data_IF_827771861897
#
_entry.id   IF_827771861897
#
_cell.length_a   1.000
_cell.length_b   1.000
_cell.length_c   1.000
_cell.angle_alpha   90.00
_cell.angle_beta   90.00
_cell.angle_gamma   90.00
#
_symmetry.space_group_name_H-M   'P 1'
#
loop_
_entity.id
_entity.type
_entity.pdbx_description
1 polymer ?
#
# COMPACT_ATOMS: atom_id res chain seq x y z
N UNK A 1 11.34 9.87 5.60
CA UNK A 1 10.56 10.28 6.77
C UNK A 1 11.35 11.34 7.93
N UNK A 2 12.09 10.53 9.10
CA UNK A 2 13.05 10.91 9.53
C UNK A 2 14.57 11.72 8.82
N UNK A 3 14.99 10.99 7.58
CA UNK A 3 15.77 11.02 6.90
C UNK A 3 15.70 12.45 6.41
N UNK A 4 14.77 12.72 5.95
CA UNK A 4 14.10 14.01 5.25
C UNK A 4 14.59 15.43 5.26
N UNK A 5 14.85 15.56 7.17
CA UNK A 5 14.95 16.88 7.94
C UNK A 5 16.47 17.21 7.80
N UNK A 6 17.29 16.36 8.15
CA UNK A 6 19.01 15.83 7.68
C UNK A 6 19.26 16.16 5.81
N UNK A 7 18.53 15.31 5.13
CA UNK A 7 18.78 15.71 3.85
C UNK A 7 18.53 17.20 2.85
N UNK A 8 17.61 17.92 3.63
CA UNK A 8 17.41 19.30 3.65
C UNK A 8 18.54 20.00 4.04
N UNK A 9 18.79 19.57 5.12
CA UNK A 9 20.11 20.90 5.59
C UNK A 9 21.24 20.43 5.04
N UNK A 10 21.65 19.26 4.32
CA UNK A 10 22.89 18.79 3.98
C UNK A 10 23.05 19.53 2.24
N UNK A 11 21.90 19.41 1.68
CA UNK A 11 21.64 19.61 0.63
C UNK A 11 21.03 20.91 0.53
N UNK A 12 20.69 21.67 1.21
CA UNK A 12 20.16 23.31 0.91
C UNK A 12 18.49 23.34 0.15
N UNK A 13 18.16 21.81 0.40
CA UNK A 13 16.96 21.83 -0.61
C UNK A 13 15.47 22.80 -0.20
N UNK A 14 14.98 23.05 -1.17
CA UNK A 14 13.86 23.86 -1.48
C UNK A 14 12.64 23.12 -1.28
N UNK A 15 11.52 23.62 -0.87
CA UNK A 15 10.30 22.63 -0.50
C UNK A 15 10.09 21.69 -1.64
N UNK A 16 10.17 22.61 -3.58
CA UNK A 16 9.80 21.64 -4.27
C UNK A 16 10.95 20.60 -4.60
N UNK A 17 11.69 20.76 -4.13
CA UNK A 17 13.19 20.06 -4.29
C UNK A 17 12.95 18.86 -3.26
N UNK A 18 12.03 18.96 -1.95
CA UNK A 18 12.11 17.53 -1.19
C UNK A 18 10.95 16.95 -1.65
N UNK A 19 9.63 17.80 -2.11
CA UNK A 19 8.84 16.76 -2.94
C UNK A 19 9.00 16.08 -3.87
N UNK A 20 10.14 16.20 -4.96
CA UNK A 20 10.39 15.78 -6.04
C UNK A 20 11.73 14.57 -5.18
N UNK A 21 12.59 14.47 -3.79
CA UNK A 21 12.88 13.77 -3.49
C UNK A 21 12.10 12.65 -2.86
N UNK A 22 11.18 13.42 -2.18
CA UNK A 22 10.35 11.77 -1.86
C UNK A 22 9.50 11.45 -2.77
N UNK A 23 8.91 11.81 -3.80
CA UNK A 23 8.34 11.36 -4.41
C UNK A 23 8.71 10.33 -5.89
N UNK A 24 9.66 10.72 -5.92
CA UNK A 24 11.06 10.08 -6.88
C UNK A 24 10.60 8.42 -6.32
N UNK A 25 10.92 7.76 -5.23
CA UNK A 25 10.23 6.42 -5.53
C UNK A 25 8.30 6.35 -5.42
N UNK A 26 7.71 7.18 -5.48
CA UNK A 26 6.43 6.72 -6.09
C UNK A 26 5.78 7.00 -7.37
N UNK A 27 7.10 7.66 -7.95
CA UNK A 27 7.29 7.82 -9.68
C UNK A 27 7.87 6.35 -10.07
N UNK A 28 8.49 5.93 -9.41
CA UNK A 28 9.29 4.29 -10.27
C UNK A 28 8.02 3.17 -9.82
N UNK A 29 7.64 3.54 -7.99
CA UNK A 29 6.42 2.60 -8.18
C UNK A 29 5.39 2.47 -8.89
N UNK A 30 4.90 3.41 -9.44
CA UNK A 30 4.28 3.51 -10.53
C UNK A 30 4.65 3.01 -11.87
N UNK A 31 5.81 3.30 -12.21
CA UNK A 31 6.24 2.20 -13.24
C UNK A 31 6.33 1.57 -12.70
N UNK A 32 7.03 0.52 -11.67
CA UNK A 32 6.92 -1.15 -11.36
C UNK A 32 5.39 -1.77 -11.37
N UNK A 33 4.37 -0.97 -11.01
CA UNK A 33 3.40 -1.53 -10.67
C UNK A 33 2.38 -1.67 -12.06
N UNK A 34 2.79 -0.32 -13.09
CA UNK A 34 2.42 -0.93 -14.99
C UNK A 34 3.07 -2.03 -14.79
N UNK A 35 4.43 -1.80 -15.11
CA UNK A 35 5.17 -3.29 -15.59
C UNK A 35 5.14 -4.86 -14.70
N UNK A 36 4.68 -4.50 -13.52
CA UNK A 36 5.02 -5.83 -12.97
C UNK A 36 4.31 -7.15 -12.72
N UNK A 37 2.72 -6.86 -13.31
CA UNK A 37 1.99 -8.06 -13.14
C UNK A 37 2.78 -8.54 -14.84
N UNK A 38 3.13 -8.39 -16.15
CA UNK A 38 3.41 -8.22 -17.36
C UNK A 38 4.90 -9.00 -17.07
N UNK A 39 5.77 -8.64 -16.55
CA UNK A 39 6.88 -9.26 -16.04
C UNK A 39 6.38 -10.71 -14.98
N UNK A 40 5.67 -10.30 -14.25
CA UNK A 40 5.66 -11.55 -13.70
C UNK A 40 5.24 -12.96 -14.02
N UNK A 41 4.40 -12.76 -14.97
CA UNK A 41 3.29 -12.96 -16.14
C UNK A 41 4.42 -14.08 -16.84
N UNK A 42 5.45 -12.95 -17.54
CA UNK A 42 6.45 -13.75 -18.83
C UNK A 42 7.29 -14.49 -18.09
N UNK A 43 8.34 -13.83 -16.82
CA UNK A 43 9.33 -14.76 -16.55
C UNK A 43 9.12 -15.30 -14.88
N UNK A 44 8.11 -15.45 -14.60
CA UNK A 44 7.77 -16.40 -13.44
C UNK A 44 7.85 -15.02 -11.98
N UNK A 45 7.03 -15.50 -10.93
CA UNK A 45 7.07 -14.65 -9.89
C UNK A 45 8.41 -14.43 -9.05
N UNK A 46 8.35 -15.74 -8.98
CA UNK A 46 10.25 -15.70 -7.59
C UNK A 46 11.05 -15.31 -8.49
N UNK A 47 11.34 -15.32 -9.75
CA UNK A 47 12.36 -14.84 -10.60
C UNK A 47 12.28 -13.05 -10.35
N UNK A 48 10.93 -12.88 -10.41
CA UNK A 48 10.68 -11.33 -10.53
C UNK A 48 11.29 -10.50 -8.94
N UNK A 49 10.82 -11.51 -8.12
CA UNK A 49 10.72 -11.64 -6.81
C UNK A 49 12.42 -10.90 -6.44
N UNK A 50 13.13 -12.01 -7.06
CA UNK A 50 14.62 -11.98 -6.87
C UNK A 50 14.98 -10.63 -7.56
N UNK A 51 14.75 -9.88 -9.14
CA UNK A 51 15.37 -9.27 -9.74
C UNK A 51 14.88 -7.86 -8.49
N UNK A 52 13.95 -7.84 -8.28
CA UNK A 52 12.78 -6.85 -7.27
C UNK A 52 14.01 -6.57 -6.17
N UNK A 53 14.55 -7.85 -5.33
CA UNK A 53 15.43 -7.56 -4.33
C UNK A 53 16.84 -6.90 -4.57
N UNK A 54 17.20 -7.23 -5.65
CA UNK A 54 18.42 -6.78 -5.93
C UNK A 54 18.13 -5.30 -6.46
N UNK A 55 17.38 -4.87 -7.71
CA UNK A 55 17.24 -3.37 -7.64
C UNK A 55 17.15 -2.58 -6.26
N UNK A 56 15.69 -3.35 -5.81
CA UNK A 56 16.33 -2.84 -4.06
C UNK A 56 17.43 -2.21 -3.41
N UNK A 57 18.23 -3.27 -3.34
CA UNK A 57 19.79 -3.06 -2.69
C UNK A 57 20.40 -2.16 -3.21
N UNK A 58 20.14 -1.90 -4.31
CA UNK A 58 21.38 -1.36 -5.61
C UNK A 58 20.63 0.17 -5.19
N UNK A 59 19.32 0.04 -5.32
CA UNK A 59 18.77 1.62 -5.21
C UNK A 59 18.89 2.06 -3.65
N UNK A 60 19.05 1.30 -2.61
CA UNK A 60 19.20 1.69 -0.96
C UNK A 60 20.67 2.02 -1.02
N UNK A 61 21.56 1.51 -1.90
CA UNK A 61 23.33 1.63 -1.76
C UNK A 61 23.08 3.07 -2.14
N UNK A 62 22.89 3.33 -3.52
CA UNK A 62 23.00 4.34 -4.11
C UNK A 62 22.52 5.46 -3.67
N UNK A 63 21.28 5.32 -2.88
CA UNK A 63 20.48 6.26 -1.98
C UNK A 63 21.30 6.95 -0.90
N UNK A 64 22.00 5.66 -0.41
CA UNK A 64 22.74 5.99 0.67
C UNK A 64 24.19 6.94 0.40
N UNK A 65 24.95 6.75 -0.50
CA UNK A 65 25.99 6.77 -1.20
C UNK A 65 26.10 8.33 -2.35
N UNK A 66 24.71 8.76 -2.35
CA UNK A 66 24.36 10.04 -3.36
C UNK A 66 25.56 11.21 -2.74
N UNK A 67 25.99 11.46 -3.81
CA UNK A 67 26.56 12.93 -3.83
C UNK A 67 25.76 13.86 -3.97
N UNK A 68 24.81 14.08 -4.49
CA UNK A 68 23.68 15.40 -5.10
C UNK A 68 22.56 14.96 -5.19
N UNK A 69 21.37 16.01 -5.08
CA UNK A 69 19.96 15.54 -4.91
C UNK A 69 19.71 15.26 -6.07
N UNK A 70 20.67 15.04 -7.44
CA UNK A 70 19.51 14.19 -8.75
C UNK A 70 19.87 13.18 -8.56
N UNK A 71 21.38 12.68 -7.60
CA UNK A 71 21.88 11.19 -8.06
C UNK A 71 20.63 9.97 -6.67
N UNK A 72 20.36 11.48 -5.88
CA UNK A 72 20.10 10.78 -4.86
C UNK A 72 18.14 10.46 -5.54
N UNK A 73 17.61 11.26 -6.35
CA UNK A 73 15.77 11.19 -6.64
C UNK A 73 15.94 9.97 -7.75
N UNK A 74 17.26 10.20 -8.82
CA UNK A 74 17.67 8.78 -9.77
C UNK A 74 17.57 7.65 -8.60
N UNK A 75 18.51 7.14 -7.54
CA UNK A 75 18.18 6.43 -7.12
C UNK A 75 17.35 6.14 -6.44
N UNK A 76 16.33 6.90 -5.93
CA UNK A 76 14.80 6.83 -5.04
C UNK A 76 13.90 6.13 -6.32
N UNK A 77 13.91 6.59 -7.65
CA UNK A 77 13.35 6.09 -8.47
C UNK A 77 13.41 4.55 -8.45
N UNK A 78 14.93 4.19 -8.81
CA UNK A 78 14.92 3.09 -9.16
C UNK A 78 14.89 2.19 -8.06
N UNK A 79 14.79 2.52 -6.16
CA UNK A 79 14.36 2.00 -5.80
C UNK A 79 12.68 1.76 -5.35
N UNK A 80 11.83 2.19 -6.34
CA UNK A 80 10.36 3.07 -6.22
C UNK A 80 9.79 1.64 -7.11
N UNK A 81 10.99 1.63 -8.47
CA UNK A 81 10.60 0.82 -9.19
C UNK A 81 10.86 -0.80 -8.57
N UNK A 82 11.44 -0.85 -7.62
CA UNK A 82 11.38 -2.26 -6.93
C UNK A 82 10.10 -2.44 -6.55
N UNK A 83 9.84 -1.37 -5.58
CA UNK A 83 8.31 -1.16 -4.60
C UNK A 83 7.71 -1.62 -5.27
N UNK A 84 6.85 -1.06 -6.77
CA UNK A 84 5.87 -1.26 -7.57
C UNK A 84 6.20 -2.84 -7.95
N UNK A 85 6.98 -3.31 -8.22
CA UNK A 85 7.05 -4.82 -8.47
C UNK A 85 6.53 -5.75 -7.78
N UNK A 86 7.06 -5.22 -6.67
CA UNK A 86 6.89 -6.18 -5.35
C UNK A 86 5.82 -5.93 -4.65
N UNK A 87 5.01 -4.76 -4.67
CA UNK A 87 3.50 -4.34 -4.87
C UNK A 87 2.31 -5.25 -5.20
N UNK A 88 2.66 -5.65 -6.40
CA UNK A 88 2.00 -6.39 -7.83
C UNK A 88 2.60 -7.97 -7.69
N UNK A 89 3.84 -8.23 -7.25
CA UNK A 89 3.98 -9.92 -7.47
C UNK A 89 3.81 -10.63 -6.34
N UNK A 90 4.08 -9.72 -5.08
CA UNK A 90 4.07 -10.55 -3.89
C UNK A 90 3.06 -10.84 -3.30
N UNK A 91 1.44 -10.35 -3.34
CA UNK A 91 0.25 -10.85 -2.77
C UNK A 91 0.37 -12.14 -3.95
N UNK A 92 0.36 -11.83 -5.29
CA UNK A 92 0.13 -12.67 -5.77
C UNK A 92 0.82 -14.28 -5.96
N UNK A 93 2.13 -14.33 -5.78
CA UNK A 93 3.20 -15.42 -5.12
C UNK A 93 2.31 -16.18 -3.39
N UNK A 94 2.39 -15.33 -2.73
CA UNK A 94 1.82 -15.78 -1.65
C UNK A 94 0.36 -16.00 -1.71
N UNK A 95 -0.46 -16.13 -2.67
CA UNK A 95 -1.73 -16.41 -2.76
C UNK A 95 -1.84 -17.96 -4.05
N UNK A 96 -0.86 -18.10 -4.84
CA UNK A 96 -0.92 -18.64 -5.61
C UNK A 96 0.16 -20.38 -4.64
N UNK A 97 1.20 -19.90 -3.65
CA UNK A 97 1.78 -20.90 -3.07
C UNK A 97 0.98 -21.15 -1.72
N UNK A 98 -0.23 -20.26 -1.05
CA UNK A 98 -0.77 -20.74 0.35
C UNK A 98 -1.66 -21.96 -0.35
N UNK A 99 -1.96 -22.82 0.78
CA UNK A 99 -2.91 -23.78 0.92
C UNK A 99 -4.16 -22.96 1.02
N UNK A 100 -5.32 -23.61 0.20
CA UNK A 100 -6.86 -22.64 0.11
C UNK A 100 -7.06 -22.12 1.83
N UNK A 101 -7.16 -22.79 2.90
CA UNK A 101 -7.85 -22.48 4.32
C UNK A 101 -6.85 -21.37 4.87
N UNK A 102 -5.81 -21.70 4.30
CA UNK A 102 -4.79 -20.02 5.15
C UNK A 102 -4.55 -19.31 4.48
N UNK A 103 -4.53 -19.10 2.85
CA UNK A 103 -4.33 -17.72 1.96
C UNK A 103 -5.12 -16.65 2.03
N UNK A 104 -5.95 -16.23 2.89
CA UNK A 104 -6.51 -14.91 3.16
C UNK A 104 -5.84 -14.39 4.42
N UNK A 105 -4.91 -15.67 5.55
CA UNK A 105 -4.11 -14.91 6.23
C UNK A 105 -2.76 -14.79 5.57
N UNK A 106 -2.32 -15.68 4.96
CA UNK A 106 -1.13 -15.85 4.39
C UNK A 106 -0.85 -14.28 4.22
N UNK A 107 -2.19 -13.75 2.97
CA UNK A 107 -2.08 -12.99 1.91
C UNK A 107 -1.74 -11.52 2.83
N UNK A 108 -2.79 -11.47 3.84
CA UNK A 108 -2.65 -10.45 4.93
C UNK A 108 -1.55 -10.33 5.30
N UNK A 109 -0.49 -11.35 5.66
CA UNK A 109 1.01 -10.63 5.96
C UNK A 109 1.64 -10.21 5.44
N UNK A 110 1.03 -9.83 4.25
CA UNK A 110 2.10 -9.01 3.52
C UNK A 110 1.60 -7.57 3.83
N UNK A 111 0.71 -6.85 4.02
CA UNK A 111 0.17 -5.56 4.87
C UNK A 111 0.57 -5.31 6.63
N UNK A 112 0.80 -6.86 7.05
CA UNK A 112 1.68 -6.58 7.98
C UNK A 112 2.91 -6.53 8.32
N UNK A 113 3.59 -7.10 7.25
CA UNK A 113 4.88 -6.80 6.87
C UNK A 113 5.67 -5.26 6.47
N UNK A 114 4.39 -4.45 5.28
CA UNK A 114 4.72 -3.52 4.94
C UNK A 114 4.53 -2.41 6.68
N UNK A 115 3.31 -2.40 7.45
CA UNK A 115 3.39 -1.69 8.77
C UNK A 115 4.52 -2.00 9.76
N UNK A 116 4.76 -3.26 9.74
CA UNK A 116 6.27 -3.31 10.70
C UNK A 116 7.54 -2.94 9.95
N UNK A 117 7.53 -2.89 8.54
CA UNK A 117 9.11 -2.19 7.85
C UNK A 117 8.78 -0.75 8.35
N UNK A 118 7.60 -0.11 8.02
CA UNK A 118 7.23 1.62 8.41
C UNK A 118 7.75 1.86 10.23
N UNK A 119 7.46 0.93 10.75
CA UNK A 119 7.71 0.78 12.22
C UNK A 119 9.78 0.49 12.46
N UNK A 120 10.22 -0.15 11.81
CA UNK A 120 11.67 -0.63 11.63
C UNK A 120 12.14 0.48 11.13
N UNK A 121 11.86 1.23 9.98
CA UNK A 121 11.86 2.39 9.39
C UNK A 121 12.82 3.70 10.64
N UNK A 122 11.20 3.59 10.70
CA UNK A 122 11.44 4.79 11.80
C UNK A 122 12.31 4.70 13.32
N UNK A 123 12.34 3.16 13.69
CA UNK A 123 13.44 3.24 14.82
C UNK A 123 14.74 3.28 14.35
N UNK A 124 14.87 3.12 13.25
CA UNK A 124 16.20 3.46 12.36
C UNK A 124 16.21 4.78 12.16
N UNK A 125 15.65 5.48 11.81
CA UNK A 125 15.85 7.12 11.81
C UNK A 125 15.95 7.83 12.86
N UNK A 126 15.63 7.40 14.30
CA UNK A 126 15.63 7.67 15.33
C UNK A 126 17.19 7.80 16.06
N UNK A 127 17.62 5.68 16.02
CA UNK A 127 18.81 5.80 16.32
C UNK A 127 19.94 6.32 15.74
N UNK A 128 19.82 6.72 14.42
CA UNK A 128 20.90 7.39 13.89
C UNK A 128 20.49 9.32 13.45
N UNK A 129 19.31 9.81 14.33
CA UNK A 129 18.96 10.98 14.38
C UNK A 129 20.01 11.64 14.97
N UNK A 130 20.19 11.72 16.04
CA UNK A 130 21.98 12.28 17.17
C UNK A 130 22.58 12.49 16.02
N UNK A 131 23.05 11.82 15.73
CA UNK A 131 24.12 12.15 14.61
C UNK A 131 23.92 12.63 12.87
N UNK A 132 22.73 13.22 12.70
CA UNK A 132 22.21 13.13 11.50
C UNK A 132 22.77 12.30 10.06
N UNK A 133 22.62 11.10 10.24
CA UNK A 133 22.93 10.20 9.58
C UNK A 133 22.24 9.53 8.67
N UNK A 134 21.46 10.41 8.00
CA UNK A 134 20.24 10.25 7.41
C UNK A 134 21.05 9.01 5.88
N UNK A 135 22.28 8.82 5.47
CA UNK A 135 23.07 7.93 4.72
C UNK A 135 22.92 6.67 5.31
N UNK A 136 23.08 6.45 6.42
CA UNK A 136 22.77 5.33 7.24
C UNK A 136 21.93 4.85 7.35
N UNK A 137 20.37 5.87 7.31
CA UNK A 137 19.00 5.78 7.31
C UNK A 137 18.87 5.00 6.41
N UNK A 138 18.82 5.61 5.14
CA UNK A 138 18.73 4.88 3.92
C UNK A 138 19.44 3.62 3.27
N UNK A 139 20.57 4.02 3.36
CA UNK A 139 21.64 2.77 3.68
C UNK A 139 20.98 1.19 4.30
N UNK A 140 20.91 0.97 5.43
CA UNK A 140 19.95 0.02 5.90
C UNK A 140 18.94 -0.75 5.31
N UNK A 141 18.26 0.06 4.60
CA UNK A 141 17.45 -0.81 3.73
C UNK A 141 17.74 -1.72 2.86
N UNK A 142 19.38 -1.81 2.86
CA UNK A 142 20.04 -3.41 1.91
C UNK A 142 19.48 -4.49 2.97
N UNK A 143 19.57 -4.17 4.43
CA UNK A 143 19.67 -5.18 5.03
C UNK A 143 17.88 -6.33 4.88
N UNK A 144 16.76 -5.79 4.69
CA UNK A 144 15.57 -5.96 4.50
C UNK A 144 15.50 -6.71 3.03
N UNK A 145 16.32 -6.18 2.31
CA UNK A 145 16.52 -6.84 0.74
C UNK A 145 17.65 -7.95 0.63
N UNK A 146 18.86 -7.90 1.16
CA UNK A 146 19.30 -9.44 1.64
C UNK A 146 18.34 -10.19 2.33
N UNK A 147 17.79 -10.16 2.84
CA UNK A 147 17.20 -11.04 3.66
C UNK A 147 16.03 -11.47 2.99
N UNK A 148 15.42 -10.46 1.88
CA UNK A 148 14.47 -11.14 1.13
C UNK A 148 14.76 -12.07 0.24
N UNK A 149 15.99 -11.13 -0.72
CA UNK A 149 16.42 -11.98 -1.64
C UNK A 149 16.54 -13.18 -0.95
N UNK A 150 17.85 -13.49 -0.17
CA UNK A 150 18.03 -14.91 0.37
C UNK A 150 17.16 -15.61 0.37
N UNK A 151 15.96 -15.35 0.76
CA UNK A 151 15.28 -16.29 1.74
C UNK A 151 14.19 -16.54 0.21
N UNK A 152 13.93 -15.51 -0.77
CA UNK A 152 13.52 -16.06 -1.96
C UNK A 152 14.32 -17.07 -3.28
N UNK A 153 15.61 -17.30 -2.71
CA UNK A 153 16.92 -17.91 -3.19
C UNK A 153 16.12 -19.25 -2.99
N UNK A 154 15.87 -19.95 -1.90
CA UNK A 154 15.38 -20.90 -1.12
C UNK A 154 14.01 -21.47 -1.71
N UNK A 155 13.08 -20.56 -1.79
CA UNK A 155 11.70 -20.94 -2.44
C UNK A 155 11.87 -20.90 -3.69
N UNK A 156 10.67 -22.38 -4.27
CA UNK A 156 10.26 -22.70 -5.24
C UNK A 156 9.48 -21.85 -6.38
N UNK A 157 8.97 -21.49 -7.26
CA UNK A 157 8.65 -20.49 -8.45
C UNK A 157 7.40 -21.58 -8.01
N UNK A 158 5.76 -20.44 -8.80
CA UNK A 158 4.53 -21.13 -7.98
C UNK A 158 3.88 -22.36 -9.04
N UNK A 159 3.04 -23.03 -8.56
CA UNK A 159 2.90 -24.14 -9.51
C UNK A 159 2.02 -24.05 -10.08
N UNK A 160 1.04 -22.60 -10.12
CA UNK A 160 0.21 -22.24 -11.43
C UNK A 160 1.20 -21.56 -12.65
N UNK A 161 2.27 -20.72 -12.09
CA UNK A 161 2.87 -20.49 -13.48
C UNK A 161 3.86 -21.38 -14.33
N UNK A 162 4.16 -22.00 -13.30
CA UNK A 162 5.12 -23.38 -13.29
C UNK A 162 3.99 -24.65 -14.78
N UNK A 163 2.67 -24.47 -14.41
CA UNK A 163 1.50 -25.32 -15.00
C UNK A 163 1.19 -24.73 -16.55
N UNK A 164 1.55 -23.50 -16.19
CA UNK A 164 1.07 -22.20 -17.65
C UNK A 164 2.01 -22.47 -18.37
N UNK A 165 3.34 -22.84 -17.99
CA UNK A 165 4.41 -22.84 -18.69
C UNK A 165 5.32 -23.71 -19.39
N UNK A 166 3.75 -25.06 -19.29
CA UNK A 166 4.11 -26.21 -19.72
C UNK A 166 5.30 -26.99 -18.87
N UNK A 167 5.63 -26.67 -17.74
CA UNK A 167 6.32 -27.45 -16.75
C UNK A 167 5.56 -28.36 -15.64
N UNK A 168 5.11 -28.85 -15.80
CA UNK A 168 4.06 -30.00 -15.27
C UNK A 168 4.89 -30.55 -14.10
N UNK A 169 6.01 -31.65 -14.04
CA UNK A 169 6.87 -32.24 -13.68
C UNK A 169 7.06 -31.50 -12.97
N UNK A 170 7.70 -30.16 -12.82
CA UNK A 170 8.57 -29.31 -11.74
C UNK A 170 7.40 -28.63 -10.88
N UNK A 171 6.30 -28.22 -11.47
CA UNK A 171 4.72 -28.13 -10.75
C UNK A 171 4.76 -28.96 -9.69
N UNK A 172 4.18 -30.36 -9.97
CA UNK A 172 4.46 -31.37 -9.23
C UNK A 172 5.18 -31.88 -7.95
N UNK A 173 6.22 -31.51 -8.68
CA UNK A 173 7.23 -31.61 -7.17
C UNK A 173 7.23 -30.38 -6.24
N UNK A 174 7.08 -29.45 -6.35
CA UNK A 174 6.52 -28.14 -5.70
C UNK A 174 5.63 -28.20 -5.00
N UNK A 175 4.20 -28.89 -6.25
CA UNK A 175 2.90 -28.92 -4.80
C UNK A 175 3.51 -30.13 -3.91
N UNK A 176 4.25 -31.32 -3.93
CA UNK A 176 4.59 -32.51 -3.41
C UNK A 176 5.04 -31.95 -2.23
N UNK A 177 5.86 -30.61 -1.86
CA UNK A 177 6.89 -30.28 -1.23
C UNK A 177 5.94 -29.30 -0.12
N UNK A 178 4.72 -28.85 -0.62
CA UNK A 178 3.48 -27.93 0.25
C UNK A 178 2.36 -28.36 0.42
N UNK A 179 1.92 -29.69 -0.23
CA UNK A 179 0.57 -29.87 0.06
C UNK A 179 0.61 -31.71 0.60
N UNK A 180 -0.66 -32.29 0.55
CA UNK A 180 -0.28 -33.62 1.18
C UNK A 180 -0.41 -34.02 -0.25
N UNK A 181 -0.12 -35.63 -0.70
CA UNK A 181 0.27 -36.16 -1.68
C UNK A 181 -0.52 -36.54 -2.12
N UNK A 182 -2.56 -36.84 -1.32
CA UNK A 182 -3.31 -37.13 -2.13
C UNK A 182 -4.26 -36.21 -2.67
N UNK A 183 -3.85 -34.50 -2.32
CA UNK A 183 -4.92 -33.21 -3.24
C UNK A 183 -3.78 -32.96 -4.48
N UNK A 184 -2.38 -33.44 -4.29
CA UNK A 184 -1.55 -32.79 -5.64
C UNK A 184 -2.18 -32.74 -6.71
N UNK A 185 -2.92 -33.95 -7.39
CA UNK A 185 -3.22 -34.29 -8.69
C UNK A 185 -4.91 -33.78 -8.69
N UNK A 186 -5.55 -33.60 -7.89
CA UNK A 186 -6.94 -32.86 -7.80
C UNK A 186 -6.56 -30.91 -8.07
N UNK A 187 -5.43 -30.57 -7.32
CA UNK A 187 -5.05 -29.46 -7.64
C UNK A 187 -4.49 -28.90 -8.83
N UNK A 188 -3.86 -29.76 -9.14
CA UNK A 188 -3.32 -29.78 -10.40
C UNK A 188 -4.34 -29.52 -11.91
N UNK A 189 -5.00 -30.74 -11.54
CA UNK A 189 -6.32 -30.70 -12.24
C UNK A 189 -7.58 -29.14 -12.57
N UNK A 190 -7.45 -28.75 -10.82
CA UNK A 190 -8.16 -27.33 -11.11
C UNK A 190 -7.56 -26.12 -11.44
N UNK A 191 -6.39 -26.08 -11.39
CA UNK A 191 -4.95 -25.03 -11.83
C UNK A 191 -5.38 -25.51 -13.57
N UNK A 192 -5.30 -26.61 -13.56
CA UNK A 192 -5.72 -26.81 -15.27
C UNK A 192 -6.82 -26.30 -15.98
N UNK A 193 -7.87 -27.09 -15.27
CA UNK A 193 -9.09 -26.29 -15.68
C UNK A 193 -9.30 -24.65 -15.25
N UNK A 194 -8.48 -24.05 -14.84
CA UNK A 194 -8.98 -22.74 -14.31
C UNK A 194 -8.02 -21.94 -15.61
N UNK A 195 -6.81 -22.20 -15.35
CA UNK A 195 -6.02 -21.93 -16.80
C UNK A 195 -6.98 -22.33 -18.18
N UNK A 196 -7.00 -23.25 -18.59
CA UNK A 196 -8.26 -22.84 -19.76
C UNK A 196 -9.27 -21.94 -20.02
N UNK A 197 -9.90 -22.00 -18.85
CA UNK A 197 -11.19 -20.94 -18.70
C UNK A 197 -10.84 -19.41 -18.98
N UNK A 198 -8.89 -19.07 -18.38
CA UNK A 198 -8.60 -18.12 -18.69
C UNK A 198 -7.95 -17.76 -19.94
N UNK A 199 -7.87 -18.50 -20.72
CA UNK A 199 -7.40 -18.52 -22.36
C UNK A 199 -8.22 -17.43 -22.88
N UNK A 200 -9.21 -17.05 -22.46
CA UNK A 200 -9.79 -15.68 -23.39
C UNK A 200 -9.85 -14.29 -22.25
N UNK A 201 -8.53 -14.25 -21.92
CA UNK A 201 -8.23 -13.03 -21.73
C UNK A 201 -8.76 -11.94 -21.02
N UNK A 202 -9.54 -11.28 -20.02
CA UNK A 202 -9.92 -9.88 -20.47
C UNK A 202 -9.02 -8.95 -21.35
N UNK A 203 -10.10 -8.37 -22.14
CA UNK A 203 -9.32 -6.69 -22.61
C UNK A 203 -9.93 -5.84 -22.14
N UNK A 204 -8.82 -4.59 -22.35
CA UNK A 204 -9.27 -3.30 -21.55
C UNK A 204 -10.51 -2.61 -22.20
N UNK A 205 -11.42 -3.34 -23.49
CA UNK A 205 -12.29 -2.79 -23.69
C UNK A 205 -13.63 -3.87 -22.54
N UNK A 206 -13.31 -4.92 -22.55
CA UNK A 206 -13.96 -5.66 -21.26
C UNK A 206 -14.30 -5.06 -20.07
N UNK A 207 -13.21 -4.52 -19.50
CA UNK A 207 -13.69 -3.35 -18.22
C UNK A 207 -14.54 -2.55 -18.46
N UNK A 208 -14.55 -2.20 -19.66
CA UNK A 208 -15.66 -0.76 -20.42
C UNK A 208 -16.72 -1.47 -20.31
N UNK A 209 -17.32 -2.67 -20.20
CA UNK A 209 -18.57 -2.98 -20.62
C UNK A 209 -19.70 -3.25 -19.11
N UNK A 210 -20.81 -2.28 -19.54
CA UNK A 210 -22.03 -1.99 -18.72
C UNK A 210 -21.65 -2.80 -17.25
N UNK A 211 -21.86 -3.93 -17.31
CA UNK A 211 -22.13 -4.84 -16.11
C UNK A 211 -21.01 -4.81 -15.01
N UNK A 212 -19.30 -4.47 -15.80
CA UNK A 212 -18.10 -4.01 -15.07
C UNK A 212 -17.88 -3.01 -14.66
N UNK A 213 -18.23 -2.05 -15.14
CA UNK A 213 -17.93 -0.67 -15.05
C UNK A 213 -18.09 -0.33 -13.47
N UNK A 214 -20.02 -0.69 -12.96
CA UNK A 214 -19.67 -0.44 -11.53
C UNK A 214 -18.97 -0.83 -10.80
N UNK A 215 -18.17 -2.02 -10.69
CA UNK A 215 -17.13 -2.86 -10.31
C UNK A 215 -15.86 -2.12 -10.13
N UNK A 216 -15.68 -1.56 -11.79
CA UNK A 216 -14.46 -1.06 -12.15
C UNK A 216 -14.48 0.94 -11.41
N UNK A 217 -15.69 1.48 -11.05
CA UNK A 217 -16.09 2.69 -10.75
C UNK A 217 -15.62 2.57 -8.54
N UNK A 218 -15.86 1.53 -8.21
CA UNK A 218 -16.01 1.38 -6.92
C UNK A 218 -14.11 0.87 -6.87
N UNK A 219 -13.29 0.28 -7.61
CA UNK A 219 -12.12 0.29 -7.02
C UNK A 219 -11.25 1.37 -7.28
N UNK A 220 -11.54 1.74 -8.91
CA UNK A 220 -10.61 2.61 -8.49
C UNK A 220 -10.87 4.29 -7.90
N UNK A 221 -12.35 4.20 -7.14
CA UNK A 221 -12.44 5.50 -6.99
C UNK A 221 -12.24 4.98 -5.21
N UNK A 222 -12.28 3.96 -4.61
CA UNK A 222 -11.58 3.56 -4.01
C UNK A 222 -9.89 3.60 -3.27
N UNK A 223 -9.46 3.24 -4.80
CA UNK A 223 -7.85 3.51 -5.13
C UNK A 223 -7.22 5.06 -4.89
N UNK A 224 -8.39 6.29 -6.05
CA UNK A 224 -7.91 7.62 -5.54
C UNK A 224 -8.38 7.94 -4.04
N UNK A 225 -9.21 7.65 -3.28
CA UNK A 225 -9.75 7.97 -2.19
C UNK A 225 -8.86 7.77 -1.11
N UNK A 226 -7.95 6.54 -0.97
CA UNK A 226 -7.27 6.03 -0.16
C UNK A 226 -5.86 6.95 -0.17
N UNK A 227 -5.83 7.57 -1.32
CA UNK A 227 -4.06 8.13 -1.18
C UNK A 227 -5.18 9.97 -1.14
N UNK A 228 -6.04 10.14 -2.11
CA UNK A 228 -6.41 11.78 -1.77
C UNK A 228 -6.68 12.12 -0.17
N UNK A 229 -7.00 11.17 0.96
CA UNK A 229 -7.41 11.72 2.76
C UNK A 229 -5.93 11.26 2.81
N UNK A 230 -4.92 11.79 2.36
CA UNK A 230 -3.37 12.14 2.51
C UNK A 230 -2.75 11.02 4.16
N UNK A 231 -3.13 9.78 3.88
CA UNK A 231 -2.24 8.85 4.73
C UNK A 231 -0.98 8.78 4.31
N UNK A 232 -0.44 8.68 3.00
CA UNK A 232 0.80 8.79 2.81
C UNK A 232 1.63 10.16 3.40
N UNK A 233 1.60 11.14 3.22
CA UNK A 233 2.11 12.68 3.53
C UNK A 233 1.90 12.54 4.95
N UNK A 234 0.91 12.19 6.02
CA UNK A 234 1.30 12.48 6.76
C UNK A 234 2.20 11.08 7.49
N UNK A 235 2.56 9.75 6.66
CA UNK A 235 3.72 8.60 7.15
C UNK A 235 5.09 9.44 6.60
N UNK A 236 5.17 9.61 5.30
CA UNK A 236 6.47 10.42 4.61
C UNK A 236 6.40 11.59 5.20
N UNK A 237 5.88 12.77 5.78
CA UNK A 237 6.16 14.16 6.52
C UNK A 237 5.98 13.99 8.52
N UNK A 238 5.57 12.78 8.67
CA UNK A 238 5.10 13.50 10.20
C UNK A 238 6.26 13.87 10.85
N UNK A 239 7.27 13.48 10.72
CA UNK A 239 8.17 14.13 11.89
C UNK A 239 8.66 15.86 11.50
N UNK A 240 8.08 15.84 10.03
CA UNK A 240 8.15 17.49 10.09
C UNK A 240 6.63 17.97 10.44
N UNK A 241 5.91 17.47 10.56
CA UNK A 241 4.23 17.93 10.87
C UNK A 241 4.50 18.02 12.46
N UNK A 242 4.86 17.07 12.87
CA UNK A 242 5.27 17.41 14.63
C UNK A 242 5.79 18.57 15.07
N UNK A 243 7.51 18.88 14.11
CA UNK A 243 8.08 20.04 14.75
C UNK A 243 7.34 21.27 14.04
N UNK A 244 6.25 21.59 13.07
CA UNK A 244 5.72 21.99 12.54
C UNK A 244 4.55 22.91 13.93
N UNK A 245 4.38 21.60 14.91
CA UNK A 245 3.39 21.52 15.88
C UNK A 245 3.66 22.08 17.22
N UNK A 246 5.56 22.19 16.85
CA UNK A 246 5.99 22.48 18.29
C UNK A 246 7.03 21.80 18.81
N UNK A 247 7.22 20.57 18.23
CA UNK A 247 8.54 19.66 18.38
C UNK A 247 9.64 20.55 18.37
N UNK A 248 10.17 20.83 19.29
CA UNK A 248 12.22 21.38 19.08
C UNK A 248 12.98 20.57 18.28
N UNK A 249 12.67 19.60 18.61
CA UNK A 249 13.78 18.34 18.34
C UNK A 249 13.43 17.62 17.49
N UNK A 250 14.26 17.21 16.38
CA UNK A 250 14.27 16.07 15.49
C UNK A 250 14.12 14.82 15.84
N UNK A 251 14.91 14.68 16.73
CA UNK A 251 14.83 13.12 17.64
C UNK A 251 13.50 13.06 18.44
N UNK A 252 12.84 13.73 18.95
CA UNK A 252 11.62 14.06 19.58
C UNK A 252 10.48 13.99 18.49
N UNK A 253 10.72 14.25 17.76
CA UNK A 253 10.14 14.53 16.30
C UNK A 253 9.55 12.84 16.03
N UNK A 254 10.79 12.28 15.25
CA UNK A 254 10.89 10.90 14.94
C UNK A 254 10.31 10.24 16.01
N UNK A 255 10.56 10.08 17.16
CA UNK A 255 10.49 9.36 17.98
C UNK A 255 8.86 9.14 18.35
N UNK A 256 8.12 10.27 18.36
CA UNK A 256 6.72 10.66 18.17
C UNK A 256 6.26 9.98 16.92
N UNK A 257 6.84 9.98 15.60
CA UNK A 257 6.36 9.46 14.63
C UNK A 257 6.68 8.26 15.32
N UNK A 258 7.41 7.27 15.55
CA UNK A 258 7.66 5.53 15.48
C UNK A 258 6.53 5.47 16.20
N UNK A 259 6.28 6.53 17.84
CA UNK A 259 4.59 5.94 18.37
C UNK A 259 3.53 5.71 17.31
N UNK A 260 3.22 6.77 16.23
CA UNK A 260 2.19 6.53 15.15
C UNK A 260 2.48 5.45 14.40
N UNK A 261 3.67 4.80 14.07
CA UNK A 261 3.93 3.64 13.17
C UNK A 261 4.12 1.81 13.89
N UNK A 262 4.16 2.19 15.22
CA UNK A 262 3.48 1.21 16.16
C UNK A 262 1.76 1.69 16.19
N UNK A 263 1.27 2.18 16.76
CA UNK A 263 -0.41 2.29 16.28
C UNK A 263 -0.55 1.61 15.05
N UNK A 264 0.21 2.20 14.10
CA UNK A 264 -0.35 1.50 12.66
C UNK A 264 -0.40 -0.12 12.59
N UNK A 265 1.02 -0.49 13.44
CA UNK A 265 0.98 -1.72 13.45
C UNK A 265 0.21 -2.69 14.03
N UNK A 266 -0.09 -1.90 15.31
CA UNK A 266 -0.85 -2.65 16.55
C UNK A 266 -2.70 -2.86 15.90
N UNK A 267 -3.26 -1.61 14.99
CA UNK A 267 -4.40 -1.72 14.55
C UNK A 267 -4.34 -2.31 13.01
N UNK A 268 -3.17 -2.04 12.02
CA UNK A 268 -3.63 -3.12 11.15
C UNK A 268 -3.67 -4.92 12.02
N UNK A 269 -2.99 -5.37 12.84
CA UNK A 269 -3.27 -6.75 13.57
C UNK A 269 -4.71 -6.90 14.12
N UNK A 270 -5.60 -5.91 14.33
CA UNK A 270 -6.78 -5.33 15.02
C UNK A 270 -7.83 -5.43 13.18
N UNK A 271 -7.25 -4.95 12.38
CA UNK A 271 -8.05 -4.89 10.84
C UNK A 271 -8.15 -6.68 10.29
N UNK A 272 -7.16 -7.28 10.78
CA UNK A 272 -7.39 -8.15 10.40
C UNK A 272 -8.13 -9.47 11.33
N UNK A 273 -7.88 -9.54 12.22
CA UNK A 273 -9.09 -9.81 13.08
C UNK A 273 -10.61 -9.50 12.89
N UNK A 274 -10.68 -8.05 12.74
CA UNK A 274 -11.75 -8.01 12.45
C UNK A 274 -12.86 -7.69 11.19
N UNK A 275 -12.12 -7.87 10.39
CA UNK A 275 -12.01 -7.95 8.29
C UNK A 275 -13.13 -8.98 8.48
N UNK A 276 -13.36 -10.22 8.73
CA UNK A 276 -14.37 -11.12 8.60
C UNK A 276 -15.75 -11.46 9.25
N UNK A 277 -15.09 -10.72 10.75
CA UNK A 277 -16.20 -10.41 11.83
C UNK A 277 -17.28 -9.26 11.51
N UNK A 278 -16.93 -8.15 11.28
CA UNK A 278 -17.43 -6.42 11.09
C UNK A 278 -17.83 -6.57 9.42
N UNK A 279 -17.35 -7.27 8.66
CA UNK A 279 -17.82 -6.66 7.40
C UNK A 279 -16.89 -6.03 6.85
N UNK A 280 -16.41 -5.97 5.24
CA UNK A 280 -15.80 -4.79 4.80
C UNK A 280 -15.75 -3.53 4.68
N UNK A 281 -17.87 -3.20 4.72
CA UNK A 281 -18.53 -1.61 4.75
C UNK A 281 -18.44 -1.34 5.23
N UNK A 282 -18.79 -2.08 6.72
CA UNK A 282 -18.97 -1.09 8.27
C UNK A 282 -17.20 -0.80 8.52
N UNK A 283 -16.63 -1.22 8.79
CA UNK A 283 -15.35 -1.48 8.92
C UNK A 283 -14.63 -0.27 8.42
N UNK A 284 -15.17 0.25 6.96
CA UNK A 284 -14.74 0.87 5.62
C UNK A 284 -15.28 2.62 6.45
N UNK A 285 -16.94 2.77 6.70
CA UNK A 285 -17.20 4.11 7.29
C UNK A 285 -17.26 4.09 8.70
N UNK A 286 -16.80 3.41 9.71
CA UNK A 286 -16.51 3.70 10.81
C UNK A 286 -14.94 4.83 11.03
N UNK A 287 -13.95 3.84 10.19
CA UNK A 287 -12.70 4.38 9.84
C UNK A 287 -12.92 5.80 9.34
N UNK A 288 -13.16 5.37 7.94
CA UNK A 288 -13.28 6.85 7.14
C UNK A 288 -14.10 7.88 8.66
N UNK A 289 -15.30 7.87 9.04
CA UNK A 289 -15.28 8.60 10.19
C UNK A 289 -14.25 8.89 11.15
N UNK A 290 -13.89 8.51 11.92
CA UNK A 290 -12.46 8.85 12.76
C UNK A 290 -11.33 9.51 12.14
N UNK A 291 -10.81 9.36 10.72
CA UNK A 291 -10.16 9.93 9.72
C UNK A 291 -10.85 11.39 9.78
N UNK A 292 -11.88 11.21 9.52
CA UNK A 292 -12.79 12.80 8.96
C UNK A 292 -12.82 13.96 10.83
N UNK A 293 -12.31 13.22 12.04
CA UNK A 293 -12.67 14.20 13.12
C UNK A 293 -11.09 14.18 13.41
N UNK A 294 -10.26 12.88 13.54
CA UNK A 294 -9.21 13.57 13.74
C UNK A 294 -8.41 14.76 12.76
N UNK A 295 -8.38 14.30 11.58
CA UNK A 295 -8.03 15.37 10.57
C UNK A 295 -8.57 16.76 11.28
N UNK A 296 -10.29 17.12 11.41
CA UNK A 296 -10.77 18.00 11.46
C UNK A 296 -10.42 18.81 12.86
N UNK A 297 -10.31 17.90 13.94
CA UNK A 297 -9.78 18.69 15.34
C UNK A 297 -8.12 18.95 15.07
N UNK A 298 -7.51 18.39 14.32
CA UNK A 298 -5.80 18.33 13.61
C UNK A 298 -5.84 20.01 12.68
N UNK A 299 -7.28 19.98 12.53
CA UNK A 299 -6.73 21.60 11.33
C UNK A 299 -7.32 22.40 12.19
N UNK A 300 -8.77 22.46 13.09
CA UNK A 300 -9.03 23.46 14.07
C UNK A 300 -7.95 23.38 15.35
N UNK A 301 -6.92 22.61 15.44
CA UNK A 301 -5.92 22.93 16.56
C UNK A 301 -4.62 23.64 15.81
N UNK A 302 -3.87 23.89 14.39
CA UNK A 302 -3.36 24.53 13.78
C UNK A 302 -4.03 25.95 13.10
N UNK A 303 -5.59 26.04 13.82
CA UNK A 303 -5.87 26.87 13.30
C UNK A 303 -6.24 28.22 14.26
N UNK A 304 -6.20 27.75 15.83
CA UNK A 304 -6.68 28.09 16.88
C UNK A 304 -5.85 28.75 17.92
N UNK A 305 -4.48 28.06 17.07
CA UNK A 305 -2.75 28.28 18.48
C UNK A 305 -1.61 28.71 17.99
N UNK A 306 -1.57 30.10 18.39
CA UNK A 306 -0.28 30.38 18.33
C UNK A 306 0.93 29.22 19.19
N UNK A 307 1.54 28.60 18.36
CA UNK A 307 2.57 27.08 18.58
C UNK A 307 2.91 27.27 20.42
N UNK A 308 2.32 26.18 20.69
CA UNK A 308 1.86 25.80 22.77
C UNK A 308 2.50 24.67 22.52
N UNK A 309 3.23 24.33 23.78
CA UNK A 309 3.34 22.79 23.71
C UNK A 309 1.86 21.82 24.00
N UNK A 310 0.84 22.34 23.92
CA UNK A 310 -0.38 21.60 23.77
C UNK A 310 -1.24 21.29 22.12
N UNK A 311 -0.23 21.88 21.18
CA UNK A 311 -0.51 21.70 20.50
C UNK A 311 -0.06 20.37 19.60
N UNK A 312 1.36 20.36 20.25
CA UNK A 312 2.65 19.02 19.99
C UNK A 312 1.97 17.66 20.02
N UNK A 313 1.09 18.04 21.41
CA UNK A 313 0.46 16.92 22.21
C UNK A 313 -0.97 16.21 21.01
N UNK A 314 -1.73 17.26 20.87
CA UNK A 314 -2.77 17.64 20.30
C UNK A 314 -2.24 16.53 18.64
N UNK A 315 -1.54 17.58 17.92
CA UNK A 315 -1.06 16.80 17.23
C UNK A 315 -0.32 15.26 17.02
N UNK A 316 0.24 14.46 17.65
CA UNK A 316 0.62 13.50 17.85
C UNK A 316 -0.92 12.46 18.43
N UNK A 317 -1.67 13.08 18.92
CA UNK A 317 -3.10 12.14 19.33
C UNK A 317 -4.08 12.18 18.17
N UNK A 318 -4.29 12.96 17.42
CA UNK A 318 -4.44 13.09 16.16
C UNK A 318 -3.91 12.20 15.11
N UNK A 319 -2.67 12.34 14.79
CA UNK A 319 -2.22 11.66 14.05
C UNK A 319 -2.01 10.28 14.21
N UNK A 320 -1.75 9.49 15.54
CA UNK A 320 -2.44 8.45 16.00
C UNK A 320 -3.46 7.85 15.60
N UNK A 321 -4.70 8.64 16.08
CA UNK A 321 -6.41 8.47 15.75
C UNK A 321 -6.31 8.52 14.64
N UNK A 322 -5.78 9.13 13.45
CA UNK A 322 -6.28 8.97 12.09
C UNK A 322 -4.98 7.84 11.48
N UNK A 323 -4.06 7.69 11.62
CA UNK A 323 -3.49 6.40 11.44
C UNK A 323 -4.37 5.29 11.59
N UNK A 324 -4.93 4.85 13.13
CA UNK A 324 -5.11 4.02 13.79
C UNK A 324 -6.65 4.04 12.83
N UNK A 325 -7.41 4.47 12.37
CA UNK A 325 -8.96 5.13 11.63
C UNK A 325 -8.37 4.22 10.42
N UNK A 326 -7.43 4.89 9.31
CA UNK A 326 -7.00 4.04 8.37
C UNK A 326 -6.70 2.82 8.58
N UNK A 327 -5.67 2.20 9.62
CA UNK A 327 -5.29 0.83 9.38
C UNK A 327 -6.30 -0.07 9.82
N UNK A 328 -8.00 0.47 10.31
CA UNK A 328 -8.37 -0.60 10.58
C UNK A 328 -9.48 -0.74 9.12
N UNK A 329 -9.58 0.23 8.34
CA UNK A 329 -10.12 0.62 7.20
C UNK A 329 -10.14 0.54 5.66
N UNK A 330 -9.51 1.63 5.35
CA UNK A 330 -8.90 2.14 3.97
C UNK A 330 -7.93 1.22 3.09
N UNK A 331 -6.51 0.95 4.32
CA UNK A 331 -5.59 0.31 4.32
C UNK A 331 -5.46 -0.83 3.93
N UNK A 332 -6.22 -2.01 4.82
CA UNK A 332 -6.47 -3.25 4.19
C UNK A 332 -7.47 -3.65 3.43
N UNK A 333 -8.89 -3.07 3.62
CA UNK A 333 -9.90 -3.36 2.80
C UNK A 333 -10.10 -3.06 1.34
N UNK A 334 -9.18 -1.87 0.83
CA UNK A 334 -8.49 -1.51 -0.46
C UNK A 334 -8.27 -2.89 -1.17
N UNK A 335 -7.16 -3.29 -1.01
CA UNK A 335 -6.75 -4.02 -1.46
C UNK A 335 -7.87 -5.63 -1.56
N UNK A 336 -8.06 -6.17 -0.42
CA UNK A 336 -9.43 -7.07 0.25
C UNK A 336 -10.16 -6.93 -1.09
N UNK A 337 -10.96 -5.89 -1.33
CA UNK A 337 -12.28 -5.29 -2.35
C UNK A 337 -11.77 -5.59 -3.59
N UNK A 338 -10.72 -5.20 -4.00
CA UNK A 338 -10.31 -5.02 -5.13
C UNK A 338 -10.24 -6.57 -5.83
N UNK A 339 -9.67 -7.56 -4.83
CA UNK A 339 -9.59 -8.57 -4.89
C UNK A 339 -10.81 -9.40 -5.25
N UNK A 340 -11.83 -9.10 -4.29
CA UNK A 340 -13.39 -9.71 -4.12
C UNK A 340 -14.15 -9.20 -5.33
N UNK A 341 -14.41 -7.99 -5.68
CA UNK A 341 -15.40 -7.31 -6.40
C UNK A 341 -15.46 -7.52 -8.04
N UNK A 342 -14.61 -7.74 -8.41
CA UNK A 342 -13.74 -7.74 -9.93
C UNK A 342 -14.31 -9.69 -10.29
N UNK A 343 -15.01 -9.60 -11.62
CA UNK A 343 -15.23 -10.76 -12.56
C UNK A 343 -14.01 -11.78 -12.51
N UNK A 344 -13.95 -12.97 -13.00
CA UNK A 344 -12.66 -13.42 -12.53
C UNK A 344 -11.67 -13.12 -14.11
N UNK A 345 -12.57 -12.81 -15.60
CA UNK A 345 -11.96 -13.05 -16.68
C UNK A 345 -11.14 -11.68 -16.49
N UNK A 346 -11.86 -10.49 -15.70
CA UNK A 346 -10.99 -9.15 -15.98
C UNK A 346 -9.96 -8.77 -14.85
N UNK A 347 -10.14 -9.88 -13.87
CA UNK A 347 -9.69 -9.27 -12.35
C UNK A 347 -8.38 -9.18 -12.63
N UNK A 348 -7.04 -9.38 -12.93
CA UNK A 348 -5.99 -9.62 -13.18
C UNK A 348 -5.57 -7.67 -13.75
N UNK A 349 -6.64 -7.47 -14.56
CA UNK A 349 -6.28 -6.14 -15.11
C UNK A 349 -6.86 -5.10 -14.74
N UNK A 350 -7.94 -5.58 -13.93
CA UNK A 350 -8.80 -4.56 -12.80
C UNK A 350 -7.75 -4.26 -11.65
N UNK A 351 -7.43 -5.14 -10.84
CA UNK A 351 -6.30 -4.84 -10.04
C UNK A 351 -5.46 -4.28 -10.25
N UNK A 352 -4.60 -4.63 -11.31
CA UNK A 352 -3.48 -4.23 -11.65
C UNK A 352 -3.64 -2.73 -12.27
N UNK A 353 -4.83 -2.62 -12.61
CA UNK A 353 -5.34 -1.13 -12.62
C UNK A 353 -5.43 -0.21 -11.55
N UNK A 354 -6.38 -0.99 -10.67
CA UNK A 354 -6.54 -0.02 -9.35
C UNK A 354 -5.21 0.23 -8.60
N UNK A 355 -4.32 -0.88 -8.91
CA UNK A 355 -3.03 -0.72 -7.78
C UNK A 355 -1.98 0.85 -8.91
N UNK A 356 -2.07 1.27 -10.34
CA UNK A 356 -1.78 2.11 -11.09
C UNK A 356 -2.12 3.28 -10.47
N UNK A 357 -3.33 3.37 -10.33
CA UNK A 357 -4.48 4.35 -10.22
C UNK A 357 -4.23 4.86 -8.67
N UNK A 358 -3.77 3.90 -7.31
CA UNK A 358 -3.17 4.51 -6.17
C UNK A 358 -1.99 4.45 -6.10
N UNK A 359 -1.54 4.10 -7.02
CA UNK A 359 0.36 4.82 -6.83
C UNK A 359 0.31 6.04 -7.73
N UNK A 360 -0.41 6.32 -8.67
CA UNK A 360 -0.27 7.50 -9.18
C UNK A 360 -1.00 8.68 -8.59
N UNK A 361 -1.75 8.69 -7.59
CA UNK A 361 -2.95 8.97 -6.63
C UNK A 361 -1.81 9.75 -5.66
N UNK A 362 -0.95 8.77 -5.05
CA UNK A 362 -0.42 8.57 -4.04
C UNK A 362 1.00 9.99 -4.46
N UNK A 363 1.66 9.36 -5.73
CA UNK A 363 2.39 10.88 -6.71
C UNK A 363 1.70 11.88 -6.48
N UNK A 364 0.83 12.19 -6.50
CA UNK A 364 0.11 13.45 -6.66
C UNK A 364 -0.32 13.73 -5.56
N UNK A 365 -0.43 13.51 -4.58
CA UNK A 365 -0.58 13.70 -3.41
C UNK A 365 0.47 14.58 -2.46
N UNK A 366 1.87 13.10 -2.72
CA UNK A 366 2.78 13.28 -2.05
C UNK A 366 3.47 14.90 -2.99
N UNK A 367 3.45 14.97 -4.02
CA UNK A 367 4.08 15.95 -4.70
C UNK A 367 3.77 17.27 -4.73
N UNK A 368 2.50 17.75 -3.92
CA UNK A 368 1.63 18.65 -3.63
C UNK A 368 1.58 19.23 -2.06
N UNK A 369 1.65 18.18 -1.10
CA UNK A 369 1.58 18.43 0.09
C UNK A 369 2.29 19.65 0.90
N UNK A 370 3.40 19.53 0.39
CA UNK A 370 4.72 20.63 1.48
C UNK A 370 4.22 21.87 0.54
N UNK A 371 3.87 21.84 -0.57
CA UNK A 371 3.43 22.93 -1.30
C UNK A 371 2.12 23.51 -0.70
N UNK A 372 0.98 22.55 -0.67
CA UNK A 372 0.00 23.25 0.07
C UNK A 372 -0.03 23.96 1.43
N UNK A 373 0.90 22.74 2.11
CA UNK A 373 1.46 23.80 3.39
C UNK A 373 1.62 24.82 3.49
N UNK A 374 2.73 24.95 2.52
CA UNK A 374 3.35 26.93 2.55
C UNK A 374 2.44 27.81 1.87
N UNK A 375 1.70 27.78 0.90
CA UNK A 375 0.74 28.48 0.45
C UNK A 375 -0.58 28.64 1.32
N UNK A 376 -1.63 27.72 2.03
CA UNK A 376 -2.53 27.36 2.22
C UNK A 376 -2.37 27.92 4.19
N UNK A 377 -1.19 27.12 4.57
CA UNK A 377 -1.11 26.63 5.45
C UNK A 377 -1.75 25.55 6.00
N UNK A 378 -0.96 24.86 7.51
CA UNK A 378 -1.29 23.80 7.98
C UNK A 378 -2.73 23.02 8.01
N UNK A 379 -3.23 24.16 8.93
CA UNK A 379 -4.86 23.86 8.81
C UNK A 379 -5.47 24.15 7.69
N UNK A 380 -5.32 24.66 6.89
CA UNK A 380 -6.14 24.45 5.43
C UNK A 380 -5.98 23.40 4.69
N UNK A 381 -4.53 22.79 4.97
CA UNK A 381 -4.35 21.59 4.32
C UNK A 381 -5.09 20.48 4.90
N UNK A 382 -4.96 20.46 6.23
CA UNK A 382 -5.71 19.04 6.66
C UNK A 382 -6.94 19.35 7.09
N UNK A 383 -8.05 20.77 6.56
CA UNK A 383 -9.65 20.43 6.86
C UNK A 383 -9.44 20.21 5.06
N UNK A 384 -8.59 20.48 3.83
CA UNK A 384 -8.83 19.81 2.71
C UNK A 384 -9.04 18.43 2.45
N UNK A 385 -7.89 17.78 3.50
CA UNK A 385 -7.87 16.12 3.79
C UNK A 385 -9.02 15.70 4.52
N UNK A 386 -9.35 16.48 5.33
CA UNK A 386 -11.07 15.66 6.11
C UNK A 386 -12.35 16.17 5.00
N UNK A 387 -12.04 17.54 4.22
CA UNK A 387 -12.82 17.02 3.31
C UNK A 387 -12.94 15.83 2.10
N UNK A 388 -11.75 16.27 1.85
CA UNK A 388 -11.77 14.34 0.77
C UNK A 388 -12.08 13.20 1.60
N UNK A 389 -11.99 12.94 2.80
CA UNK A 389 -12.28 11.43 3.97
C UNK A 389 -14.05 12.37 3.45
N UNK A 390 -14.67 13.33 4.04
CA UNK A 390 -16.22 13.29 4.00
C UNK A 390 -16.70 12.84 2.48
N UNK A 391 -15.75 13.09 1.09
CA UNK A 391 -16.37 12.61 0.04
C UNK A 391 -15.84 11.02 -0.31
N UNK A 392 -14.82 10.96 0.32
CA UNK A 392 -14.54 9.58 0.50
C UNK A 392 -15.60 8.34 0.97
N UNK A 393 -16.16 9.01 2.54
CA UNK A 393 -17.30 8.08 2.86
C UNK A 393 -18.56 8.22 2.36
N UNK A 394 -18.93 9.40 1.74
CA UNK A 394 -20.07 9.22 1.24
C UNK A 394 -19.66 8.46 -0.10
N UNK A 395 -19.06 8.60 -1.03
CA UNK A 395 -18.46 6.88 -1.87
C UNK A 395 -18.65 6.00 -1.15
N UNK A 396 -18.36 5.40 -0.56
CA UNK A 396 -18.13 4.02 0.45
C UNK A 396 -19.32 4.04 0.96
N UNK A 397 -20.57 4.58 1.14
CA UNK A 397 -21.93 4.96 1.81
C UNK A 397 -22.87 4.42 0.59
N UNK A 398 -22.24 5.22 -0.66
CA UNK A 398 -23.57 4.80 -1.74
C UNK A 398 -23.03 3.83 -2.66
N UNK A 399 -21.50 3.73 -2.77
CA UNK A 399 -20.68 2.71 -4.30
C UNK A 399 -20.30 1.43 -3.75
N UNK A 400 -19.80 1.34 -2.35
CA UNK A 400 -19.32 0.14 -2.03
C UNK A 400 -20.39 -0.76 -1.37
N UNK A 401 -20.62 -2.14 -1.94
CA UNK A 401 -21.04 -2.88 -1.85
C UNK A 401 -20.30 -3.71 0.01
N UNK A 402 -21.34 -4.80 0.41
CA UNK A 402 -20.43 -5.67 1.03
C UNK A 402 -20.44 -6.96 0.66
N UNK A 403 -18.81 -7.50 0.98
CA UNK A 403 -18.58 -8.61 0.34
C UNK A 403 -18.35 -9.95 1.38
N UNK A 404 -18.56 -9.63 2.56
CA UNK A 404 -18.64 -10.53 3.19
C UNK A 404 -19.78 -11.64 3.32
N UNK A 405 -19.42 -13.50 3.26
CA UNK A 405 -19.88 -13.85 3.18
C UNK A 405 -20.40 -14.36 1.65
N UNK A 406 -19.85 -13.90 0.91
CA UNK A 406 -20.52 -14.07 -0.12
C UNK A 406 -19.53 -14.26 -1.51
N UNK A 407 -19.93 -15.41 -2.02
CA UNK A 407 -18.62 -16.05 -3.19
C UNK A 407 -18.40 -15.02 -4.63
N UNK A 408 -17.39 -14.87 -5.10
CA UNK A 408 -17.20 -14.70 -6.11
C UNK A 408 -18.04 -14.18 -7.01
N UNK A 409 -18.86 -15.74 -7.86
CA UNK A 409 -19.50 -16.17 -8.49
C UNK A 409 -21.09 -14.91 -8.23
N UNK A 410 -21.55 -14.93 -7.02
CA UNK A 410 -22.78 -14.00 -6.42
C UNK A 410 -22.47 -12.61 -6.28
N UNK A 411 -20.90 -12.28 -6.34
CA UNK A 411 -20.89 -10.98 -6.46
C UNK A 411 -20.51 -10.66 -8.29
N UNK A 412 -20.47 -11.30 -9.11
CA UNK A 412 -20.24 -11.29 -10.42
C UNK A 412 -21.86 -11.52 -10.95
N UNK A 413 -22.86 -11.97 -10.34
CA UNK A 413 -24.07 -12.03 -11.15
C UNK A 413 -24.90 -10.96 -10.21
N UNK A 414 -24.32 -10.48 -9.21
CA UNK A 414 -24.94 -9.02 -8.88
C UNK A 414 -24.32 -8.14 -9.34
N UNK A 415 -23.40 -7.94 -10.31
CA UNK A 415 -22.79 -6.93 -11.19
C UNK A 415 -23.79 -7.13 -11.94
N UNK A 416 -24.28 -8.00 -12.70
CA UNK A 416 -24.67 -8.83 -14.11
C UNK A 416 -26.45 -8.20 -14.11
N UNK A 417 -26.75 -8.10 -12.81
CA UNK A 417 -28.33 -8.16 -12.71
C UNK A 417 -28.87 -6.41 -12.39
N UNK A 418 -27.32 -5.72 -12.39
CA UNK A 418 -27.46 -4.17 -12.15
C UNK A 418 -28.09 -3.95 -11.15
N UNK A 419 -27.91 -4.12 -9.92
CA UNK A 419 -28.94 -4.02 -8.68
C UNK A 419 -27.68 -2.69 -8.07
N UNK A 420 -28.32 -1.74 -7.48
CA UNK A 420 -27.39 -1.21 -6.54
C UNK A 420 -26.77 -1.59 -5.49
N UNK A 421 -25.29 -1.31 -5.59
CA UNK A 421 -24.60 -1.46 -4.36
C UNK A 421 -25.01 -1.68 -2.95
N UNK A 422 -26.17 -1.00 -2.42
CA UNK A 422 -26.63 -1.06 -0.98
C UNK A 422 -27.12 -2.60 -1.07
N UNK A 423 -28.19 -3.37 -2.02
CA UNK A 423 -28.79 -4.69 -1.86
C UNK A 423 -27.96 -5.18 -1.87
N UNK A 424 -26.35 -5.10 -1.56
CA UNK A 424 -25.67 -6.38 -1.60
C UNK A 424 -25.72 -6.71 -0.30
N UNK A 425 -26.20 -5.56 0.53
CA UNK A 425 -25.74 -5.80 2.21
C UNK A 425 -26.90 -6.42 2.99
N UNK A 426 -28.23 -6.26 2.40
CA UNK A 426 -29.31 -7.20 2.59
C UNK A 426 -29.03 -9.16 2.39
#
# INVERSE_FOLDING_TARGET
>A
SGALIFIKRDFGLTTAAEEIVVSGVLLGATIGAIIGGRMADRFGRRRVLLVTAAIFGVGALASAVAPSPAVLILSRIVLGVAIGLSSTTVPVYLSEVAPANARGWIVSLFQLAVTAGIVSAYLVDYAFASVGGWRWMLGLAVAPALVFGTGMFFLPETPRWLIRSGRHEIARRVLLRIRKAADVELEIAEIQTSLAQQTQGGTWVDLLHRHIRPALVVGLGLAVFQQITGINTVIYYAPKILQSAGFESASGAILATAGVGVVNFAMTIVAMLLVDRAGRRPLLLIGIAGMIVTLAVLALSFHATNQSHNLAWIAVICLMGYVASFAISLGPIFWLLIAEIYPLKVRGLAEGTAATFNWASNLIVSLTFLTLVEKLGASSTFALYALASVAGWLFCYYRVPETKGRTLEQIEAFWRAGRPSRQMAD
#
